data_IF_193918639055
#
_entry.id   IF_193918639055
#
_cell.length_a   1.000
_cell.length_b   1.000
_cell.length_c   1.000
_cell.angle_alpha   90.00
_cell.angle_beta   90.00
_cell.angle_gamma   90.00
#
_symmetry.space_group_name_H-M   'P 1'
#
loop_
_entity.id
_entity.type
_entity.pdbx_description
1 polymer ?
#
# COMPACT_ATOMS: atom_id res chain seq x y z
N UNK A 1 18.84 11.40 -23.45
CA UNK A 1 17.59 10.61 -22.92
C UNK A 1 18.09 8.99 -22.04
N UNK A 2 16.82 9.45 -20.82
CA UNK A 2 16.99 8.54 -19.97
C UNK A 2 16.45 6.79 -20.23
N UNK A 3 17.38 6.58 -20.12
CA UNK A 3 16.87 4.34 -20.38
C UNK A 3 15.77 4.31 -19.98
N UNK A 4 14.16 3.90 -20.22
CA UNK A 4 13.81 3.17 -19.43
C UNK A 4 14.01 1.72 -18.68
N UNK A 5 13.47 1.76 -17.49
CA UNK A 5 13.58 0.06 -17.42
C UNK A 5 12.54 -0.79 -17.86
N UNK A 6 13.49 -2.14 -17.96
CA UNK A 6 12.41 -3.62 -18.43
C UNK A 6 11.16 -3.37 -18.04
N UNK A 7 10.52 -4.41 -18.38
CA UNK A 7 9.21 -4.74 -17.66
C UNK A 7 9.65 -5.60 -15.94
N UNK A 8 10.73 -6.35 -16.47
CA UNK A 8 11.02 -7.11 -15.11
C UNK A 8 11.85 -6.66 -14.13
N UNK A 9 12.29 -5.23 -14.35
CA UNK A 9 12.58 -4.36 -13.19
C UNK A 9 11.85 -3.66 -12.87
N UNK A 10 10.61 -3.14 -13.57
CA UNK A 10 9.72 -1.97 -13.45
C UNK A 10 8.89 -3.20 -12.41
N UNK A 11 8.65 -4.25 -12.87
CA UNK A 11 8.11 -5.57 -11.94
C UNK A 11 8.07 -5.69 -10.56
N UNK A 12 9.48 -5.54 -10.67
CA UNK A 12 10.18 -6.12 -9.38
C UNK A 12 10.11 -4.91 -8.35
N UNK A 13 10.21 -3.95 -8.39
CA UNK A 13 10.26 -2.50 -8.18
C UNK A 13 8.75 -2.51 -7.47
N UNK A 14 7.81 -2.88 -8.15
CA UNK A 14 6.26 -2.33 -8.27
C UNK A 14 6.32 -3.58 -7.11
N UNK A 15 6.51 -5.12 -6.97
CA UNK A 15 6.08 -6.04 -6.28
C UNK A 15 7.19 -5.52 -4.78
N UNK A 16 8.04 -4.95 -4.54
CA UNK A 16 8.60 -4.24 -3.50
C UNK A 16 7.86 -3.39 -3.21
N UNK A 17 7.19 -2.51 -3.67
CA UNK A 17 5.86 -1.42 -3.58
C UNK A 17 5.43 -1.98 -2.61
N UNK A 18 4.47 -2.97 -3.27
CA UNK A 18 3.50 -3.69 -2.61
C UNK A 18 3.46 -4.58 -1.30
N UNK A 19 4.99 -4.67 -0.99
CA UNK A 19 5.20 -5.17 0.12
C UNK A 19 5.37 -4.49 1.21
N UNK A 20 6.18 -3.38 0.59
CA UNK A 20 6.29 -2.27 1.74
C UNK A 20 5.40 -1.57 2.17
N UNK A 21 3.76 -1.62 1.20
CA UNK A 21 2.92 -0.69 1.38
C UNK A 21 2.28 -1.73 2.96
N UNK A 22 2.04 -2.68 2.14
CA UNK A 22 1.60 -3.79 3.54
C UNK A 22 2.27 -3.78 4.79
N UNK A 23 3.67 -3.75 4.62
CA UNK A 23 4.14 -3.95 6.04
C UNK A 23 3.84 -2.35 6.77
N UNK A 24 3.70 -1.16 6.26
CA UNK A 24 3.10 -0.07 7.12
C UNK A 24 1.91 0.07 7.37
N UNK A 25 0.71 -0.80 6.48
CA UNK A 25 -0.34 -0.62 6.88
C UNK A 25 -0.76 -1.97 8.13
N UNK A 26 -0.03 -2.68 8.82
CA UNK A 26 0.29 -3.59 9.32
C UNK A 26 0.85 -3.30 10.41
N UNK A 27 1.67 -2.51 10.67
CA UNK A 27 2.07 -1.50 11.49
C UNK A 27 1.34 -0.06 12.12
N UNK A 28 0.87 0.34 11.04
CA UNK A 28 -0.10 1.54 11.38
C UNK A 28 -1.75 1.01 11.92
N UNK A 29 -1.83 -0.57 12.09
CA UNK A 29 -3.25 -1.09 12.11
C UNK A 29 -2.97 -1.63 14.15
N UNK A 30 -1.59 -2.02 13.84
CA UNK A 30 -1.04 -2.32 15.02
C UNK A 30 -1.00 -1.38 16.49
N UNK A 31 -1.12 -0.28 15.60
CA UNK A 31 -1.14 1.37 17.01
C UNK A 31 -1.55 2.27 16.44
N UNK A 32 -3.03 1.41 15.83
CA UNK A 32 -4.30 2.50 15.63
C UNK A 32 -5.44 1.86 16.09
N UNK A 33 -5.80 0.60 15.78
CA UNK A 33 -6.75 -0.26 15.99
C UNK A 33 -7.37 -0.27 17.08
N UNK A 34 -8.59 -0.70 17.28
CA UNK A 34 -8.83 -0.72 18.69
C UNK A 34 -8.57 -1.56 19.61
N UNK A 35 -8.03 -2.68 18.86
CA UNK A 35 -7.98 -4.14 19.52
C UNK A 35 -6.71 -4.54 20.10
N UNK A 36 -5.89 -3.47 19.58
CA UNK A 36 -4.23 -3.45 19.69
C UNK A 36 -4.08 -2.20 20.53
N UNK A 37 -4.58 -0.90 20.21
CA UNK A 37 -4.03 0.21 20.83
C UNK A 37 -4.28 0.04 22.42
N UNK A 38 -5.75 -0.38 22.78
CA UNK A 38 -6.34 -0.41 24.29
C UNK A 38 -4.78 -1.19 24.79
N UNK A 39 -4.02 -1.82 24.43
CA UNK A 39 -3.31 -2.67 25.27
C UNK A 39 -1.81 -2.23 24.81
N UNK A 40 -1.47 -1.06 24.50
CA UNK A 40 -0.33 -0.67 24.52
C UNK A 40 -0.29 1.27 25.07
N UNK A 41 -1.59 1.29 24.38
CA UNK A 41 -1.60 2.96 24.96
C UNK A 41 -1.05 3.47 25.81
N UNK A 42 -0.83 3.00 27.05
CA UNK A 42 -0.33 3.36 28.15
C UNK A 42 1.61 3.65 27.70
N UNK A 43 2.05 2.35 27.58
CA UNK A 43 3.36 2.46 26.65
C UNK A 43 3.88 3.78 25.35
N UNK A 44 2.78 3.78 25.01
CA UNK A 44 2.59 5.15 23.99
C UNK A 44 2.55 6.37 24.86
N UNK A 45 2.35 6.62 25.56
CA UNK A 45 2.31 7.86 26.14
C UNK A 45 3.57 8.16 26.77
N UNK A 46 4.14 7.05 27.34
CA UNK A 46 5.47 7.06 28.13
C UNK A 46 6.72 7.66 27.25
N UNK A 47 6.45 7.49 25.87
CA UNK A 47 6.99 7.80 24.48
C UNK A 47 6.37 8.73 23.76
N UNK A 48 5.57 9.38 23.96
CA UNK A 48 4.59 10.57 23.08
C UNK A 48 4.97 11.19 22.24
N UNK A 49 6.37 11.77 22.54
CA UNK A 49 6.80 12.98 21.32
C UNK A 49 7.29 11.45 19.95
N UNK A 50 7.61 10.35 20.15
CA UNK A 50 8.29 9.50 19.32
C UNK A 50 6.19 8.53 18.65
N UNK A 51 5.84 8.31 19.71
CA UNK A 51 4.48 7.65 19.41
C UNK A 51 3.43 8.95 18.49
N UNK A 52 3.81 10.00 18.95
CA UNK A 52 2.66 10.79 18.67
C UNK A 52 2.54 11.12 17.07
N UNK A 53 3.90 10.71 15.95
CA UNK A 53 4.10 10.77 14.90
C UNK A 53 3.96 9.48 13.87
N UNK A 54 4.36 8.71 14.78
CA UNK A 54 4.97 7.52 13.90
C UNK A 54 3.43 6.58 12.97
N UNK A 55 2.59 6.44 14.15
CA UNK A 55 1.40 5.47 13.20
C UNK A 55 0.57 6.61 12.15
N UNK A 56 0.71 8.23 12.03
CA UNK A 56 0.59 8.76 11.01
C UNK A 56 1.43 8.34 9.67
N UNK A 57 3.26 8.33 9.89
CA UNK A 57 3.52 8.56 9.18
C UNK A 57 3.57 7.45 8.48
N UNK A 58 3.34 5.97 9.00
CA UNK A 58 2.77 4.82 8.07
C UNK A 58 1.78 4.41 7.48
N UNK A 59 0.71 5.39 8.09
CA UNK A 59 -0.33 5.14 7.12
C UNK A 59 0.09 6.30 6.17
N UNK A 60 0.49 7.45 6.41
CA UNK A 60 1.18 8.24 4.97
C UNK A 60 1.54 7.11 4.04
N UNK A 61 2.88 6.60 4.20
CA UNK A 61 3.85 5.99 3.57
C UNK A 61 2.96 4.87 3.02
N UNK A 62 2.30 3.81 3.53
CA UNK A 62 1.39 2.88 2.86
C UNK A 62 0.14 3.77 1.91
N UNK A 63 -0.08 4.87 1.91
CA UNK A 63 -0.80 5.65 0.96
C UNK A 63 0.04 6.07 -0.43
N UNK A 64 1.20 6.00 0.01
CA UNK A 64 2.70 6.57 -1.20
C UNK A 64 2.51 6.00 -1.70
N UNK A 65 3.07 4.48 -1.50
CA UNK A 65 3.36 3.35 -1.96
C UNK A 65 2.08 2.69 -3.26
N UNK A 66 1.12 2.18 -2.25
CA UNK A 66 -0.38 1.76 -2.68
C UNK A 66 -0.87 2.82 -3.83
N UNK A 67 -1.07 4.20 -3.46
CA UNK A 67 -1.59 5.02 -4.78
C UNK A 67 -0.70 5.20 -6.01
N UNK A 68 0.53 5.22 -6.04
CA UNK A 68 1.24 4.99 -6.95
C UNK A 68 1.61 4.03 -7.44
N UNK A 69 0.86 2.71 -6.83
CA UNK A 69 0.75 1.29 -7.73
C UNK A 69 -0.48 1.51 -8.39
N UNK A 70 -1.43 2.30 -8.19
CA UNK A 70 -2.91 2.13 -9.18
C UNK A 70 -2.87 3.38 -9.61
N UNK A 71 -1.46 4.54 -9.75
CA UNK A 71 -2.13 5.37 -10.58
C UNK A 71 -2.38 5.58 -12.16
N UNK A 72 -2.16 6.64 -12.73
CA UNK A 72 -3.02 6.89 -14.18
C UNK A 72 -1.64 7.12 -15.52
N UNK A 73 -0.78 7.51 -14.66
CA UNK A 73 0.44 8.36 -15.75
C UNK A 73 1.19 7.04 -16.30
N UNK A 74 1.64 7.11 -17.52
CA UNK A 74 2.34 6.07 -18.19
C UNK A 74 3.70 6.16 -18.02
N UNK A 75 4.23 7.13 -17.46
CA UNK A 75 6.04 7.32 -17.12
C UNK A 75 6.66 7.33 -15.69
N UNK A 76 5.40 6.00 -14.93
CA UNK A 76 6.10 5.51 -14.08
C UNK A 76 5.25 4.01 -13.46
N UNK A 77 6.03 3.67 -12.42
CA UNK A 77 6.17 1.99 -11.97
C UNK A 77 4.41 2.14 -11.40
N UNK A 78 3.79 1.40 -12.18
CA UNK A 78 2.51 1.39 -12.01
C UNK A 78 1.67 -0.04 -12.29
N UNK A 79 0.82 -0.89 -12.12
CA UNK A 79 -0.22 -1.79 -12.85
C UNK A 79 -0.75 -1.17 -14.23
N UNK A 80 -1.42 -0.41 -14.20
CA UNK A 80 -1.91 0.05 -15.87
C UNK A 80 -0.84 0.27 -16.70
N UNK A 81 0.19 0.97 -16.67
CA UNK A 81 1.18 0.62 -17.47
C UNK A 81 1.92 -0.61 -17.89
N UNK A 82 2.18 -1.36 -16.67
CA UNK A 82 2.70 -2.75 -16.89
C UNK A 82 1.65 -3.48 -17.66
N UNK A 83 0.58 -3.33 -17.48
CA UNK A 83 -0.47 -4.23 -17.85
C UNK A 83 -0.76 -4.27 -19.53
N UNK A 84 -0.62 -2.81 -19.71
CA UNK A 84 -0.31 -2.65 -20.74
C UNK A 84 1.05 -3.03 -22.01
N UNK A 85 1.90 -2.79 -21.18
CA UNK A 85 3.13 -3.10 -21.93
C UNK A 85 3.57 -4.25 -22.02
N UNK A 86 2.81 -5.11 -21.39
CA UNK A 86 2.58 -6.81 -21.46
C UNK A 86 1.81 -7.29 -22.43
N UNK A 87 0.30 -6.38 -22.30
CA UNK A 87 -0.56 -6.82 -23.70
C UNK A 87 -0.02 -6.27 -25.25
N UNK A 88 0.61 -5.01 -25.18
CA UNK A 88 1.42 -5.04 -26.09
C UNK A 88 2.55 -5.87 -26.46
N UNK A 89 3.59 -6.36 -25.37
CA UNK A 89 4.63 -7.30 -26.31
C UNK A 89 3.64 -8.66 -26.31
N UNK A 90 2.91 -8.72 -26.20
CA UNK A 90 1.79 -10.11 -26.57
C UNK A 90 2.29 -11.35 -24.93
N UNK A 91 2.48 -10.59 -23.78
CA UNK A 91 2.73 -11.44 -23.05
C UNK A 91 1.74 -11.66 -21.96
N UNK A 92 0.38 -10.73 -22.25
CA UNK A 92 -0.66 -10.78 -21.74
C UNK A 92 -1.60 -11.24 -22.33
N UNK A 93 -2.34 -12.55 -22.84
CA UNK A 93 -3.74 -12.74 -23.91
C UNK A 93 -4.60 -13.65 -23.07
N UNK A 94 -5.99 -13.88 -23.56
CA UNK A 94 -6.86 -13.95 -23.08
C UNK A 94 -7.29 -14.90 -21.71
N UNK A 95 -7.67 -15.52 -21.38
CA UNK A 95 -7.97 -15.52 -19.75
C UNK A 95 -7.10 -15.43 -18.90
N UNK A 96 -6.10 -14.96 -19.11
CA UNK A 96 -4.82 -13.92 -18.24
C UNK A 96 -5.22 -12.79 -18.18
N UNK A 97 -5.37 -12.01 -19.44
CA UNK A 97 -5.88 -10.89 -19.69
C UNK A 97 -7.15 -10.21 -18.75
N UNK A 98 -8.14 -11.28 -19.05
CA UNK A 98 -9.68 -11.31 -18.23
C UNK A 98 -9.49 -11.33 -16.18
N UNK A 99 -8.80 -12.63 -16.37
CA UNK A 99 -8.17 -12.21 -14.88
C UNK A 99 -7.05 -11.08 -14.28
N UNK A 100 -6.38 -10.75 -15.00
CA UNK A 100 -5.83 -8.72 -14.60
C UNK A 100 -7.08 -8.19 -14.47
N UNK A 101 -8.06 -8.08 -15.95
CA UNK A 101 -8.79 -7.23 -14.86
C UNK A 101 -9.94 -7.08 -14.52
N UNK A 102 -10.21 -8.69 -14.19
CA UNK A 102 -10.88 -8.65 -13.11
C UNK A 102 -10.27 -8.34 -11.45
N UNK A 103 -8.95 -8.28 -11.57
CA UNK A 103 -8.21 -7.91 -9.94
C UNK A 103 -8.48 -6.18 -10.11
N UNK A 104 -7.69 -5.84 -11.31
CA UNK A 104 -8.08 -4.14 -11.22
C UNK A 104 -8.94 -3.57 -10.58
N UNK A 105 -10.09 -4.52 -11.10
CA UNK A 105 -11.67 -4.11 -11.18
C UNK A 105 -12.18 -3.84 -9.27
N UNK A 106 -11.53 -4.86 -8.88
CA UNK A 106 -12.31 -5.38 -7.38
C UNK A 106 -10.86 -4.11 -6.75
N UNK A 107 -10.10 -3.63 -7.26
CA UNK A 107 -9.10 -3.06 -6.53
C UNK A 107 -9.34 -1.45 -6.53
N UNK A 108 -10.55 -0.94 -7.72
CA UNK A 108 -10.55 0.14 -8.59
C UNK A 108 -11.02 0.79 -7.34
N UNK A 109 -12.18 0.50 -6.42
CA UNK A 109 -12.87 1.74 -5.31
C UNK A 109 -11.78 2.29 -4.08
N UNK A 110 -11.12 0.73 -3.96
CA UNK A 110 -9.98 1.60 -2.52
C UNK A 110 -8.98 2.45 -2.92
N UNK A 111 -8.35 1.74 -4.41
CA UNK A 111 -7.37 2.73 -5.10
C UNK A 111 -7.77 3.84 -4.83
N UNK A 112 -9.39 4.29 -5.85
CA UNK A 112 -9.49 5.69 -5.86
C UNK A 112 -9.57 6.42 -4.37
N UNK A 113 -9.66 6.07 -3.39
CA UNK A 113 -10.11 5.96 -1.80
C UNK A 113 -8.82 6.29 -1.71
N UNK A 114 -7.79 5.60 -1.31
CA UNK A 114 -6.19 5.83 -1.15
C UNK A 114 -5.79 7.26 -1.82
N UNK A 115 -6.43 7.11 -3.14
CA UNK A 115 -5.88 8.22 -4.23
C UNK A 115 -6.28 9.78 -3.72
N UNK A 116 -7.08 9.92 -3.15
CA UNK A 116 -8.17 11.19 -2.25
C UNK A 116 -7.27 11.37 -1.10
N UNK A 117 -6.74 10.35 -0.22
CA UNK A 117 -6.03 10.76 0.58
C UNK A 117 -4.87 11.43 0.40
N UNK A 118 -3.60 10.43 -0.38
CA UNK A 118 -2.45 10.65 -0.93
C UNK A 118 -2.37 12.16 -1.60
N UNK A 119 -3.28 12.61 -2.70
CA UNK A 119 -3.48 13.52 -3.08
C UNK A 119 -3.93 14.74 -1.82
N UNK A 120 -5.16 15.02 -1.52
CA UNK A 120 -5.67 15.88 -0.35
C UNK A 120 -5.06 15.79 0.60
N UNK A 121 -4.50 15.03 1.44
CA UNK A 121 -4.47 15.08 3.22
C UNK A 121 -2.77 15.04 3.24
N UNK A 122 -2.07 14.25 2.46
CA UNK A 122 -0.51 13.56 2.63
C UNK A 122 0.21 14.63 0.94
N UNK A 123 0.17 14.70 0.16
CA UNK A 123 1.06 15.49 -0.87
C UNK A 123 0.70 16.95 -1.50
N UNK A 124 -0.70 17.17 -1.60
CA UNK A 124 -0.78 18.20 -1.95
C UNK A 124 -2.03 19.40 -0.92
N UNK A 125 -1.49 19.65 0.23
CA UNK A 125 -2.82 19.98 1.20
C UNK A 125 -3.46 21.65 0.18
N UNK A 126 -4.13 21.30 0.08
CA UNK A 126 -4.86 22.60 -0.59
C UNK A 126 -5.54 23.40 1.03
N UNK A 127 -6.07 24.73 0.90
CA UNK A 127 -6.30 25.56 1.79
C UNK A 127 -7.71 25.79 1.96
N UNK A 128 -8.61 24.62 0.85
CA UNK A 128 -10.11 24.59 0.88
C UNK A 128 -10.51 23.74 1.75
N UNK A 129 -9.66 22.61 2.18
CA UNK A 129 -10.54 21.28 2.99
C UNK A 129 -9.59 21.06 3.57
N UNK A 130 -9.73 21.16 4.89
CA UNK A 130 -8.86 20.78 6.56
C UNK A 130 -8.53 18.76 6.06
N UNK A 131 -7.85 18.78 7.00
CA UNK A 131 -6.90 17.56 7.00
C UNK A 131 -8.44 16.43 7.13
N UNK A 132 -9.49 16.64 8.25
CA UNK A 132 -10.61 15.44 9.16
C UNK A 132 -11.52 15.30 7.59
N UNK A 133 -11.81 16.61 7.22
CA UNK A 133 -12.71 16.74 5.29
C UNK A 133 -12.21 15.66 4.82
N UNK A 134 -11.19 15.77 4.53
CA UNK A 134 -10.47 14.75 3.52
C UNK A 134 -10.50 13.04 3.83
N UNK A 135 -10.16 12.72 5.26
CA UNK A 135 -10.79 11.56 5.96
C UNK A 135 -12.38 10.84 5.74
N UNK A 136 -12.95 11.82 5.66
CA UNK A 136 -14.45 11.81 5.70
C UNK A 136 -14.87 12.16 4.23
N UNK A 137 -13.84 12.80 3.36
CA UNK A 137 -14.38 12.18 2.40
C UNK A 137 -14.19 10.83 1.48
N UNK A 138 -12.55 10.56 2.28
CA UNK A 138 -12.03 9.03 1.22
C UNK A 138 -13.22 7.97 1.88
N UNK A 139 -13.41 8.57 2.92
CA UNK A 139 -14.64 7.31 3.68
C UNK A 139 -14.11 5.53 3.87
N UNK A 140 -12.55 5.61 3.48
CA UNK A 140 -11.91 4.52 3.51
C UNK A 140 -11.83 3.56 5.18
N UNK A 141 -12.52 2.69 4.96
CA UNK A 141 -11.90 1.72 6.70
C UNK A 141 -10.87 0.65 5.88
N UNK A 142 -10.27 0.46 7.36
CA UNK A 142 -9.07 -0.16 7.66
C UNK A 142 -9.08 -1.54 6.82
N UNK A 143 -10.64 -2.18 6.91
CA UNK A 143 -10.68 -3.38 5.92
C UNK A 143 -10.54 -3.31 4.40
N UNK A 144 -10.94 -1.90 3.79
CA UNK A 144 -10.82 -1.52 2.48
C UNK A 144 -9.00 -1.65 2.19
N UNK A 145 -8.26 -0.82 2.92
CA UNK A 145 -7.03 -0.80 2.77
C UNK A 145 -6.26 -1.77 2.87
N UNK A 146 -6.83 -2.99 3.64
CA UNK A 146 -5.94 -4.28 3.60
C UNK A 146 -6.65 -5.32 2.51
N UNK A 147 -7.64 -4.97 1.95
CA UNK A 147 -8.46 -6.10 1.16
C UNK A 147 -7.51 -5.41 -0.43
N UNK A 148 -7.19 -4.03 -0.60
CA UNK A 148 -6.59 -2.64 -1.64
C UNK A 148 -5.07 -3.75 -1.71
N UNK A 149 -4.28 -3.68 -0.80
CA UNK A 149 -3.28 -4.54 -0.89
C UNK A 149 -2.83 -6.27 -1.35
N UNK A 150 -4.39 -6.64 -0.56
CA UNK A 150 -4.01 -8.14 -0.91
C UNK A 150 -4.66 -8.03 -2.48
N UNK A 151 -5.22 -7.46 -3.04
CA UNK A 151 -5.68 -7.46 -4.18
C UNK A 151 -4.26 -7.36 -5.06
N UNK A 152 -3.35 -6.40 -4.69
CA UNK A 152 -2.37 -5.52 -5.43
C UNK A 152 -1.19 -7.40 -5.91
N UNK A 153 -1.21 -7.90 -4.17
CA UNK A 153 -0.29 -8.62 -4.12
C UNK A 153 -0.70 -9.60 -5.19
N UNK A 154 -2.12 -10.02 -4.98
CA UNK A 154 -2.65 -11.32 -6.46
C UNK A 154 -2.34 -11.01 -7.94
N UNK A 155 -2.42 -9.32 -8.02
CA UNK A 155 -2.22 -8.80 -9.13
C UNK A 155 -0.52 -8.95 -9.17
N UNK A 156 0.38 -8.79 -8.39
CA UNK A 156 1.71 -8.61 -8.95
C UNK A 156 1.89 -10.24 -9.22
N UNK A 157 1.35 -11.35 -8.35
CA UNK A 157 1.99 -12.38 -8.38
C UNK A 157 1.36 -13.69 -9.53
N UNK A 158 -0.02 -12.63 -10.35
CA UNK A 158 -0.14 -13.30 -11.43
C UNK A 158 0.84 -12.31 -12.53
N UNK A 159 1.28 -11.02 -12.48
CA UNK A 159 2.01 -11.27 -13.64
C UNK A 159 3.29 -11.20 -13.25
N UNK A 160 4.11 -11.61 -12.25
CA UNK A 160 5.04 -12.46 -12.13
C UNK A 160 5.50 -13.60 -12.32
N UNK A 161 4.27 -14.07 -12.33
CA UNK A 161 4.27 -15.84 -12.86
C UNK A 161 4.20 -15.91 -14.84
N UNK A 162 3.24 -14.74 -15.15
CA UNK A 162 3.89 -14.39 -16.64
C UNK A 162 4.98 -14.38 -16.96
N UNK A 163 5.81 -13.79 -16.07
CA UNK A 163 7.46 -13.30 -16.76
C UNK A 163 8.17 -14.13 -16.16
N UNK A 164 7.89 -15.63 -15.12
CA UNK A 164 8.74 -16.18 -15.03
C UNK A 164 9.30 -15.36 -13.51
N UNK A 165 8.80 -14.28 -13.07
CA UNK A 165 9.83 -13.66 -11.81
C UNK A 165 9.17 -14.16 -10.39
N UNK A 166 10.31 -14.05 -9.56
CA UNK A 166 9.73 -14.66 -8.47
C UNK A 166 8.41 -14.00 -7.68
N UNK A 167 7.56 -14.69 -6.93
CA UNK A 167 6.47 -14.02 -6.45
C UNK A 167 6.71 -13.52 -4.99
N UNK A 168 6.14 -12.74 -4.05
CA UNK A 168 6.03 -11.75 -3.50
C UNK A 168 5.01 -12.48 -2.64
N UNK A 169 5.38 -12.36 -0.98
CA UNK A 169 4.69 -12.56 0.11
C UNK A 169 4.43 -11.71 0.75
N UNK A 170 3.53 -11.74 1.92
CA UNK A 170 3.61 -10.68 3.51
C UNK A 170 4.37 -11.56 4.33
N UNK A 171 4.88 -10.48 4.58
CA UNK A 171 5.25 -10.94 6.17
C UNK A 171 4.57 -10.51 7.30
N UNK A 172 4.42 -11.22 8.91
CA UNK A 172 4.33 -10.84 10.16
C UNK A 172 5.16 -10.43 11.10
N UNK A 173 6.85 -10.22 10.66
CA UNK A 173 7.70 -10.16 11.44
C UNK A 173 7.69 -8.85 11.55
N UNK A 174 7.72 -7.69 11.06
CA UNK A 174 7.18 -6.26 11.17
C UNK A 174 6.27 -5.76 12.70
N UNK A 175 5.47 -6.38 12.80
CA UNK A 175 4.57 -6.15 13.46
C UNK A 175 5.23 -7.70 15.03
N UNK A 176 5.01 -8.56 14.80
CA UNK A 176 5.61 -9.43 15.43
C UNK A 176 7.08 -8.91 16.83
N UNK A 177 8.05 -7.99 15.95
CA UNK A 177 8.82 -7.27 16.22
C UNK A 177 7.77 -6.14 16.97
N UNK A 178 7.47 -5.20 16.78
CA UNK A 178 6.72 -4.12 16.84
C UNK A 178 5.99 -4.59 18.51
N UNK A 179 5.46 -5.38 18.72
CA UNK A 179 4.73 -6.81 19.87
C UNK A 179 5.75 -6.60 20.81
N UNK A 180 6.92 -7.70 20.47
CA UNK A 180 7.98 -7.72 21.49
C UNK A 180 8.60 -5.89 22.06
N UNK A 181 8.81 -5.01 20.72
CA UNK A 181 9.39 -3.64 21.38
C UNK A 181 8.27 -3.41 22.46
N UNK A 182 6.71 -3.25 22.00
CA UNK A 182 6.23 -2.69 23.07
C UNK A 182 6.02 -3.12 24.81
N UNK A 183 6.19 -4.43 24.28
CA UNK A 183 6.54 -5.41 25.38
C UNK A 183 7.69 -5.20 26.35
N UNK A 184 8.65 -5.17 25.93
CA UNK A 184 9.84 -4.60 26.17
C UNK A 184 10.22 -3.14 27.26
N UNK A 185 9.44 -2.23 26.49
CA UNK A 185 9.03 -0.94 26.90
C UNK A 185 8.20 -0.57 27.74
N UNK A 186 6.93 -1.50 27.89
CA UNK A 186 5.82 -1.87 29.10
C UNK A 186 6.26 -2.38 30.59
N UNK A 187 7.90 -3.32 30.47
CA UNK A 187 8.61 -3.36 31.43
C UNK A 187 9.40 -2.65 32.66
N UNK A 188 9.64 -1.68 31.61
CA UNK A 188 10.20 -0.45 32.50
C UNK A 188 9.61 0.50 33.33
#
# INVERSE_FOLDING_TARGET
MQKQLSIDQRLDRLGQHVVRARLFLDLWSYFELDDTRQHIIETMRDYNEFFRFTPHAYLLTYCIYIAGAFEARRDTINFGALIRDMTGAGHLKGSQEAEVAALMMTAKSAARKVAILRNNAFAHRTSAISYNDVFDLAKVAPAELRALTDAALKLFNLLAAIRGVAKQYFTDLPTKDAKGMMAALAKT
#
